data_IF_033352016448
#
_entry.id   IF_033352016448
#
_cell.length_a   1.000
_cell.length_b   1.000
_cell.length_c   1.000
_cell.angle_alpha   90.00
_cell.angle_beta   90.00
_cell.angle_gamma   90.00
#
_symmetry.space_group_name_H-M   'P 1'
#
loop_
_entity.id
_entity.type
_entity.pdbx_description
1 polymer ?
#
# COMPACT_ATOMS: atom_id res chain seq x y z
N UNK A 1 5.50 -14.85 30.96
CA UNK A 1 5.66 -13.51 31.14
C UNK A 1 5.95 -13.34 29.68
N UNK A 2 4.81 -13.23 28.75
CA UNK A 2 5.39 -13.10 27.33
C UNK A 2 5.73 -11.25 27.07
N UNK A 3 6.58 -10.77 26.81
CA UNK A 3 6.65 -9.78 26.40
C UNK A 3 6.45 -9.48 25.24
N UNK A 4 5.46 -9.13 24.82
CA UNK A 4 4.97 -8.72 23.29
C UNK A 4 5.43 -7.72 22.99
N UNK A 5 6.18 -7.57 21.85
CA UNK A 5 7.06 -6.35 21.56
C UNK A 5 5.94 -5.39 21.44
N UNK A 6 6.49 -4.19 21.92
CA UNK A 6 5.13 -2.52 21.77
C UNK A 6 4.97 -2.40 20.42
N UNK A 7 5.62 -2.61 19.53
CA UNK A 7 5.33 -2.93 17.92
C UNK A 7 3.90 -4.09 17.84
N UNK A 8 3.75 -5.01 18.50
CA UNK A 8 2.70 -6.16 17.96
C UNK A 8 1.41 -5.56 18.86
N UNK A 9 1.74 -4.65 19.88
CA UNK A 9 0.63 -4.12 20.46
C UNK A 9 0.10 -2.85 19.87
N UNK A 10 0.83 -1.95 19.00
CA UNK A 10 -0.08 -0.99 18.02
C UNK A 10 -0.65 -1.59 16.87
N UNK A 11 -0.30 -2.92 16.24
CA UNK A 11 -0.67 -3.50 15.91
C UNK A 11 -1.72 -4.24 16.03
N UNK A 12 -1.95 -3.91 17.43
CA UNK A 12 -3.80 -5.06 17.87
C UNK A 12 -4.11 -3.55 18.43
N UNK A 13 -3.57 -2.60 18.51
CA UNK A 13 -4.85 -1.69 18.91
C UNK A 13 -5.62 -0.87 17.53
N UNK A 14 -4.34 -1.27 16.18
CA UNK A 14 -4.91 -0.84 14.46
C UNK A 14 -6.05 -1.34 14.17
N UNK A 15 -6.70 -2.37 15.48
CA UNK A 15 -8.11 -3.18 15.11
C UNK A 15 -9.18 -2.80 15.51
N UNK A 16 -9.16 -1.31 15.96
CA UNK A 16 -10.30 -0.77 16.28
C UNK A 16 -11.20 -0.46 15.46
N UNK A 17 -12.66 -0.42 14.98
CA UNK A 17 -13.68 0.01 13.93
C UNK A 17 -13.33 1.15 13.37
N UNK A 18 -12.97 1.92 14.11
CA UNK A 18 -12.61 3.36 13.71
C UNK A 18 -11.09 2.94 12.62
N UNK A 19 -10.15 2.84 13.22
CA UNK A 19 -9.19 1.99 12.23
C UNK A 19 -9.55 1.29 10.86
N UNK A 20 -10.32 0.55 10.95
CA UNK A 20 -11.00 0.19 9.61
C UNK A 20 -11.56 0.80 8.60
N UNK A 21 -12.42 1.69 9.20
CA UNK A 21 -13.30 2.88 8.49
C UNK A 21 -12.26 3.85 7.65
N UNK A 22 -11.18 4.20 8.81
CA UNK A 22 -10.20 4.96 8.50
C UNK A 22 -9.50 4.35 6.85
N UNK A 23 -9.18 2.71 7.36
CA UNK A 23 -8.55 2.51 6.20
C UNK A 23 -9.53 2.57 4.62
N UNK A 24 -10.26 2.10 4.58
CA UNK A 24 -11.22 2.11 3.72
C UNK A 24 -11.54 3.49 2.99
N UNK A 25 -11.61 4.37 3.87
CA UNK A 25 -11.39 5.52 3.84
C UNK A 25 -10.51 6.25 2.40
N UNK A 26 -9.44 6.05 3.52
CA UNK A 26 -7.83 6.12 2.27
C UNK A 26 -7.56 5.33 1.14
N UNK A 27 -8.51 3.47 1.35
CA UNK A 27 -8.35 3.49 -0.10
C UNK A 27 -9.26 4.26 -1.36
N UNK A 28 -10.75 4.67 -0.81
CA UNK A 28 -11.60 5.30 -1.83
C UNK A 28 -10.73 6.83 -1.97
N UNK A 29 -9.94 7.45 -1.09
CA UNK A 29 -8.99 8.69 -1.50
C UNK A 29 -8.38 8.27 -2.33
N UNK A 30 -7.65 7.30 -2.72
CA UNK A 30 -6.49 6.91 -3.29
C UNK A 30 -7.11 6.51 -4.73
N UNK A 31 -7.72 5.73 -4.49
CA UNK A 31 -9.14 5.24 -6.01
C UNK A 31 -9.58 6.76 -6.28
N UNK A 32 -10.27 7.78 -5.99
CA UNK A 32 -10.63 8.87 -6.78
C UNK A 32 -9.57 9.60 -7.10
N UNK A 33 -8.33 10.11 -6.52
CA UNK A 33 -7.39 10.86 -6.56
C UNK A 33 -6.45 10.20 -7.92
N UNK A 34 -6.19 8.86 -8.00
CA UNK A 34 -5.79 8.34 -9.13
C UNK A 34 -6.65 8.76 -10.44
N UNK A 35 -7.96 8.25 -10.36
CA UNK A 35 -8.80 8.51 -11.40
C UNK A 35 -8.94 9.81 -11.91
N UNK A 36 -9.03 11.41 -10.85
CA UNK A 36 -8.84 12.42 -11.31
C UNK A 36 -7.29 12.51 -11.67
N UNK A 37 -6.39 12.60 -11.27
CA UNK A 37 -4.86 12.57 -11.91
C UNK A 37 -4.44 11.74 -13.23
N UNK A 38 -5.05 10.79 -13.72
CA UNK A 38 -5.06 10.05 -14.86
C UNK A 38 -6.15 10.50 -15.97
N UNK A 39 -6.63 11.74 -15.73
CA UNK A 39 -7.91 12.28 -16.33
C UNK A 39 -8.83 11.40 -17.33
N UNK A 40 -9.44 10.52 -15.84
CA UNK A 40 -10.50 9.32 -16.20
C UNK A 40 -9.80 8.08 -17.12
N UNK A 41 -8.48 8.18 -16.92
CA UNK A 41 -7.75 6.55 -17.61
C UNK A 41 -8.26 5.77 -17.09
N UNK A 42 -7.21 5.64 -15.92
CA UNK A 42 -7.35 5.27 -14.96
C UNK A 42 -9.12 4.58 -14.17
N UNK A 43 -9.13 3.43 -14.46
CA UNK A 43 -10.71 3.05 -13.41
C UNK A 43 -10.38 1.90 -12.45
N UNK A 44 -11.04 2.29 -11.33
CA UNK A 44 -10.16 1.24 -10.26
C UNK A 44 -12.12 0.62 -9.24
N UNK A 45 -11.83 -0.65 -9.55
CA UNK A 45 -12.29 -0.94 -8.80
C UNK A 45 -12.31 -1.56 -7.90
N UNK A 46 -12.99 -2.19 -6.01
CA UNK A 46 -12.81 -2.27 -4.79
C UNK A 46 -13.13 -4.32 -4.47
N UNK A 47 -12.33 -4.45 -4.13
CA UNK A 47 -13.27 -5.73 -4.32
C UNK A 47 -13.89 -6.38 -3.30
N UNK A 48 -14.96 -6.83 -3.66
CA UNK A 48 -16.31 -7.09 -2.23
C UNK A 48 -15.86 -7.97 -1.15
N UNK A 49 -14.97 -8.52 -1.23
CA UNK A 49 -14.43 -10.22 -0.31
C UNK A 49 -13.04 -9.82 0.06
N UNK A 50 -12.52 -9.51 0.83
CA UNK A 50 -10.98 -9.62 1.38
C UNK A 50 -10.52 -10.90 2.05
N UNK A 51 -10.56 -11.72 0.95
CA UNK A 51 -10.22 -12.79 1.31
C UNK A 51 -8.51 -13.13 0.35
N UNK A 52 -8.20 -12.32 -0.24
CA UNK A 52 -7.21 -12.55 -0.85
C UNK A 52 -5.35 -11.63 -0.57
N UNK A 53 -6.54 -9.95 0.40
CA UNK A 53 -5.41 -8.94 0.57
C UNK A 53 -5.96 -8.01 -0.73
N UNK A 54 -6.58 -8.27 -1.14
CA UNK A 54 -6.53 -6.94 -2.77
C UNK A 54 -8.12 -6.27 -2.38
N UNK A 55 -7.23 -5.04 -2.16
CA UNK A 55 -8.15 -3.68 -2.11
C UNK A 55 -8.69 -2.93 -2.75
N UNK A 56 -7.81 -2.63 -3.97
CA UNK A 56 -8.44 -2.22 -5.31
C UNK A 56 -7.50 -2.86 -6.47
N UNK A 57 -8.26 -2.74 -7.84
CA UNK A 57 -7.74 -3.03 -8.31
C UNK A 57 -7.56 -2.12 -10.06
N UNK A 58 -6.78 -1.67 -10.52
CA UNK A 58 -6.55 -0.64 -11.04
C UNK A 58 -6.75 -1.55 -12.85
N UNK A 59 -7.45 -0.53 -13.51
CA UNK A 59 -7.47 -0.94 -15.10
C UNK A 59 -7.68 0.04 -15.99
N UNK A 60 -6.68 0.19 -17.01
CA UNK A 60 -7.18 1.06 -17.87
C UNK A 60 -8.10 1.27 -18.78
N UNK A 61 -8.78 2.56 -19.12
CA UNK A 61 -9.97 2.22 -19.86
C UNK A 61 -9.22 1.65 -21.68
N UNK A 62 -10.15 0.68 -21.72
CA UNK A 62 -10.08 -0.11 -23.17
C UNK A 62 -9.17 -0.90 -22.82
N UNK A 63 -8.22 -1.44 -22.02
CA UNK A 63 -7.36 -2.33 -21.60
C UNK A 63 -7.91 -3.53 -21.40
N UNK A 64 -7.42 -4.93 -21.04
CA UNK A 64 -8.01 -5.88 -20.28
C UNK A 64 -6.76 -6.02 -19.00
N UNK A 65 -5.26 -5.54 -19.43
CA UNK A 65 -4.26 -5.79 -18.48
C UNK A 65 -5.32 -4.70 -17.16
N UNK A 66 -4.36 -5.48 -15.63
CA UNK A 66 -5.01 -5.10 -14.22
C UNK A 66 -3.94 -5.01 -13.53
N UNK A 67 -3.74 -3.77 -12.29
CA UNK A 67 -2.99 -4.25 -11.27
C UNK A 67 -3.78 -4.33 -9.95
N UNK A 68 -3.47 -5.10 -9.24
CA UNK A 68 -4.38 -5.36 -7.80
C UNK A 68 -3.44 -4.79 -7.16
N UNK A 69 -4.11 -4.00 -5.96
CA UNK A 69 -2.95 -2.90 -5.15
C UNK A 69 -3.84 -3.80 -3.18
N UNK A 70 -3.26 -3.93 -2.49
CA UNK A 70 -3.11 -4.32 -1.26
C UNK A 70 -2.52 -3.22 -0.51
N UNK A 71 -3.87 -2.08 0.22
CA UNK A 71 -3.24 -0.66 0.45
C UNK A 71 -3.32 -1.25 1.99
N UNK A 72 -2.09 -0.59 2.72
CA UNK A 72 -2.09 0.00 4.23
C UNK A 72 -1.39 1.01 3.94
N UNK A 73 -2.41 1.70 5.30
CA UNK A 73 -2.47 3.07 5.93
C UNK A 73 -2.32 3.28 6.75
N UNK A 74 -1.21 4.41 7.19
CA UNK A 74 -0.70 5.37 8.42
C UNK A 74 -1.13 6.17 8.20
N UNK A 75 -1.40 7.19 9.92
CA UNK A 75 -1.76 8.70 9.48
C UNK A 75 -1.07 9.08 9.73
N UNK A 76 -0.95 10.60 9.46
CA UNK A 76 0.24 11.52 9.79
C UNK A 76 0.54 12.10 11.46
N UNK A 77 -0.65 11.55 12.17
CA UNK A 77 -0.72 11.80 13.56
C UNK A 77 0.03 10.67 14.10
N UNK A 78 0.12 9.43 13.19
CA UNK A 78 1.12 8.06 14.19
C UNK A 78 1.87 8.29 14.74
N UNK A 79 2.37 7.67 15.92
CA UNK A 79 3.48 8.19 16.49
C UNK A 79 4.83 7.43 15.88
N UNK A 80 4.92 6.90 14.98
CA UNK A 80 5.93 6.39 14.22
C UNK A 80 6.00 7.02 12.72
N UNK A 81 5.33 7.56 11.99
CA UNK A 81 5.43 8.11 11.04
C UNK A 81 5.93 10.05 11.21
N UNK A 82 5.36 10.40 12.71
CA UNK A 82 6.17 11.63 13.39
C UNK A 82 7.10 11.55 13.85
N UNK A 83 7.84 10.23 14.12
CA UNK A 83 8.94 9.73 14.59
C UNK A 83 10.21 9.64 13.02
N UNK A 84 9.16 10.02 11.62
CA UNK A 84 9.93 9.92 10.87
C UNK A 84 10.08 8.56 10.28
N UNK A 85 9.27 7.80 10.26
CA UNK A 85 8.99 5.55 10.19
C UNK A 85 7.62 5.78 9.50
N UNK A 86 7.68 5.08 8.22
CA UNK A 86 6.48 4.54 8.21
C UNK A 86 7.00 2.82 8.65
N UNK A 87 5.83 2.25 9.80
CA UNK A 87 5.49 0.60 9.93
C UNK A 87 4.17 -0.10 9.47
N UNK A 88 4.52 -1.08 8.47
CA UNK A 88 3.26 -1.70 8.74
C UNK A 88 3.61 -3.51 8.01
N UNK A 89 2.51 -4.22 8.77
CA UNK A 89 2.82 -5.89 8.73
C UNK A 89 1.78 -6.22 7.90
N UNK A 90 2.15 -7.20 7.06
CA UNK A 90 1.17 -7.72 5.73
C UNK A 90 1.67 -9.60 6.20
N UNK A 91 -0.09 -10.09 6.75
CA UNK A 91 -0.15 -11.37 7.42
C UNK A 91 0.96 -12.28 6.45
N UNK A 92 1.75 -13.05 7.08
CA UNK A 92 2.37 -14.24 6.22
C UNK A 92 1.40 -15.56 5.31
N UNK A 93 0.67 -15.41 6.51
CA UNK A 93 -0.26 -16.68 6.21
C UNK A 93 -1.51 -16.81 5.08
N UNK A 94 -1.93 -15.24 4.55
CA UNK A 94 -2.62 -15.01 3.30
C UNK A 94 -1.93 -14.65 2.22
N UNK A 95 -0.63 -13.84 2.47
CA UNK A 95 0.03 -13.47 1.43
C UNK A 95 0.55 -14.29 0.48
N UNK A 96 0.26 -13.94 -0.82
CA UNK A 96 0.60 -14.85 -2.19
C UNK A 96 1.12 -13.91 -3.20
N UNK A 97 2.70 -13.76 -3.31
CA UNK A 97 3.19 -13.15 -4.29
C UNK A 97 2.95 -13.34 -5.79
N UNK A 98 2.25 -12.35 -6.53
CA UNK A 98 1.09 -12.52 -7.87
C UNK A 98 2.53 -11.40 -8.99
N UNK A 99 2.68 -11.38 -9.75
CA UNK A 99 2.94 -10.26 -10.96
C UNK A 99 2.07 -9.35 -11.30
N UNK A 100 1.00 -9.44 -10.88
CA UNK A 100 0.01 -8.52 -11.11
C UNK A 100 -0.70 -8.04 -9.49
N UNK A 101 -0.24 -7.99 -8.80
CA UNK A 101 -0.19 -7.53 -7.37
C UNK A 101 0.90 -6.77 -6.45
N UNK A 102 0.61 -5.47 -5.93
CA UNK A 102 1.40 -4.56 -5.67
C UNK A 102 1.19 -4.16 -3.89
N UNK A 103 1.90 -4.30 -3.10
CA UNK A 103 1.65 -3.65 -1.93
C UNK A 103 1.65 -1.81 -1.83
N UNK A 104 0.65 -1.20 -1.60
CA UNK A 104 0.62 0.32 -1.47
C UNK A 104 0.33 0.69 -0.18
N UNK A 105 1.29 1.48 0.57
CA UNK A 105 2.05 1.56 1.61
C UNK A 105 1.77 3.22 1.57
N UNK A 106 1.00 3.55 2.19
CA UNK A 106 0.24 5.01 1.90
C UNK A 106 0.15 5.86 3.66
N UNK A 107 1.02 7.28 3.21
CA UNK A 107 0.67 8.21 3.90
C UNK A 107 -0.41 9.04 3.86
N UNK A 108 -1.19 8.66 5.56
CA UNK A 108 -2.52 9.73 5.28
C UNK A 108 -2.42 10.98 6.09
N UNK A 109 -3.42 11.76 5.18
CA UNK A 109 -3.65 13.14 6.27
C UNK A 109 -4.90 12.90 6.64
N UNK A 110 -5.53 12.67 7.55
CA UNK A 110 -7.33 12.28 8.10
C UNK A 110 -7.46 14.11 7.71
N UNK A 111 -6.87 14.93 8.60
CA UNK A 111 -7.61 16.48 8.63
C UNK A 111 -7.67 17.19 7.20
N UNK A 112 -6.90 16.97 6.37
CA UNK A 112 -6.54 17.65 5.12
C UNK A 112 -7.35 16.84 4.03
N UNK A 113 -7.92 15.77 4.53
CA UNK A 113 -8.56 14.14 3.61
C UNK A 113 -7.47 14.16 2.29
N UNK A 114 -6.35 13.73 2.64
CA UNK A 114 -5.08 13.66 1.88
C UNK A 114 -4.92 12.65 1.68
N UNK A 115 -2.84 12.27 1.07
CA UNK A 115 -2.62 11.30 0.84
C UNK A 115 -0.26 11.59 0.47
N UNK A 116 -0.01 11.46 1.01
CA UNK A 116 1.62 10.97 0.35
C UNK A 116 2.88 11.33 1.67
N UNK A 117 3.64 11.22 1.24
CA UNK A 117 4.00 10.10 0.30
C UNK A 117 3.72 8.32 0.47
N UNK A 118 3.54 7.91 -0.80
CA UNK A 118 3.58 6.62 -0.90
C UNK A 118 4.64 5.32 -1.11
N UNK A 119 4.36 4.28 -0.76
CA UNK A 119 5.35 3.30 -1.87
C UNK A 119 4.37 2.49 -2.61
N UNK A 120 4.45 1.68 -3.56
CA UNK A 120 4.27 1.03 -4.58
C UNK A 120 5.60 -0.35 -4.64
N UNK A 121 5.03 -1.42 -4.13
CA UNK A 121 6.00 -2.30 -4.00
C UNK A 121 5.54 -3.58 -4.58
N UNK A 122 5.86 -4.09 -5.73
CA UNK A 122 5.77 -5.41 -6.27
C UNK A 122 5.97 -6.35 -5.16
N UNK A 123 4.68 -7.13 -4.85
CA UNK A 123 4.12 -8.24 -4.05
C UNK A 123 5.92 -9.17 -3.93
N UNK A 124 6.23 -9.34 -5.13
CA UNK A 124 7.36 -10.25 -5.48
C UNK A 124 8.89 -10.03 -4.64
N UNK A 125 8.67 -8.72 -4.92
CA UNK A 125 10.09 -7.50 -4.27
C UNK A 125 9.78 -7.55 -3.11
N UNK A 126 8.60 -7.46 -2.28
CA UNK A 126 8.38 -7.47 -1.07
C UNK A 126 8.48 -8.71 -0.59
N UNK A 127 8.00 -9.47 -0.78
CA UNK A 127 8.47 -11.14 -0.23
C UNK A 127 9.85 -11.53 0.28
N UNK A 128 10.33 -10.87 -1.23
CA UNK A 128 11.92 -11.48 -0.99
C UNK A 128 12.78 -10.52 0.30
N UNK A 129 12.04 -8.88 0.40
CA UNK A 129 13.10 -8.18 1.24
C UNK A 129 11.98 -8.07 2.58
N UNK A 130 11.16 -8.49 2.74
CA UNK A 130 10.36 -8.06 3.67
C UNK A 130 10.99 -9.13 5.29
N UNK A 131 11.22 -8.85 6.36
CA UNK A 131 11.62 -9.44 6.97
C UNK A 131 10.03 -10.07 7.89
N UNK A 132 10.14 -11.67 8.47
CA UNK A 132 9.37 -12.25 9.17
C UNK A 132 9.19 -11.33 10.78
N UNK A 133 8.22 -10.79 11.27
CA UNK A 133 8.31 -10.24 12.77
C UNK A 133 7.27 -10.81 13.76
N UNK A 134 7.49 -11.21 15.06
CA UNK A 134 6.52 -11.14 15.76
C UNK A 134 6.40 -13.11 15.95
N UNK A 135 5.29 -13.30 17.27
CA UNK A 135 5.23 -14.47 17.11
C UNK A 135 4.20 -15.35 15.54
N UNK A 136 3.31 -14.25 14.73
CA UNK A 136 3.01 -14.77 13.97
C UNK A 136 3.73 -14.56 12.50
N UNK A 137 4.90 -14.55 12.57
CA UNK A 137 5.57 -14.31 11.27
C UNK A 137 5.28 -13.41 10.05
N UNK A 138 4.58 -12.08 10.61
CA UNK A 138 3.87 -11.12 10.06
C UNK A 138 4.99 -10.74 9.10
N UNK A 139 5.27 -10.64 7.75
CA UNK A 139 6.42 -10.06 7.30
C UNK A 139 6.14 -8.31 7.18
N UNK A 140 7.12 -7.72 7.81
CA UNK A 140 7.29 -6.05 8.13
C UNK A 140 8.00 -5.12 6.92
N UNK A 141 6.91 -4.16 6.33
CA UNK A 141 7.52 -3.30 5.68
C UNK A 141 7.72 -2.17 6.93
N UNK A 142 9.12 -1.47 6.48
CA UNK A 142 9.77 -0.47 7.27
C UNK A 142 10.55 0.55 6.47
N UNK A 143 9.99 2.10 6.67
CA UNK A 143 10.73 2.92 5.49
C UNK A 143 10.87 3.84 6.03
N UNK A 144 11.99 4.76 6.04
CA UNK A 144 12.38 6.14 6.29
C UNK A 144 11.36 7.20 5.28
N UNK A 145 11.13 8.24 5.96
CA UNK A 145 10.06 9.15 5.92
C UNK A 145 10.60 10.05 5.06
N UNK A 146 12.59 10.15 5.37
CA UNK A 146 12.87 11.43 4.87
C UNK A 146 13.05 10.99 3.74
N UNK A 147 13.36 12.10 2.67
CA UNK A 147 13.20 12.01 1.36
C UNK A 147 15.14 11.35 0.83
N UNK A 148 15.69 11.67 1.48
CA UNK A 148 17.02 11.42 1.60
C UNK A 148 18.06 10.33 2.02
N UNK A 149 17.16 9.58 2.65
CA UNK A 149 17.84 8.30 3.20
C UNK A 149 17.86 7.29 2.53
N UNK A 150 18.74 6.24 1.95
CA UNK A 150 19.28 5.36 1.44
C UNK A 150 18.52 4.04 2.19
N UNK A 151 16.96 3.70 1.96
CA UNK A 151 16.44 2.23 2.07
C UNK A 151 16.34 1.25 1.21
N UNK A 152 15.80 0.04 1.27
CA UNK A 152 15.63 -0.73 0.73
C UNK A 152 14.26 -0.37 -0.28
N UNK A 153 13.65 0.38 0.19
CA UNK A 153 12.56 0.76 -0.47
C UNK A 153 12.24 2.02 -0.98
N UNK A 154 13.67 2.98 -0.86
CA UNK A 154 13.19 4.37 -1.35
C UNK A 154 13.07 4.26 -3.05
N UNK A 155 13.27 3.31 -3.70
CA UNK A 155 13.03 3.14 -4.80
C UNK A 155 11.63 2.44 -5.57
N UNK A 156 10.70 2.38 -4.94
CA UNK A 156 9.55 2.15 -4.27
C UNK A 156 8.32 3.22 -4.08
N UNK A 157 9.20 4.53 -3.37
CA UNK A 157 8.75 5.84 -3.02
C UNK A 157 8.23 6.32 -4.18
N UNK A 158 6.91 7.25 -3.92
CA UNK A 158 6.09 7.93 -4.78
C UNK A 158 5.62 9.01 -4.29
N UNK A 159 5.89 10.36 -5.08
CA UNK A 159 4.41 11.20 -4.47
C UNK A 159 3.11 11.14 -4.71
N UNK A 160 2.00 11.85 -4.47
CA UNK A 160 1.06 11.44 -4.66
C UNK A 160 0.59 11.92 -6.33
N UNK A 161 1.35 12.27 -6.47
CA UNK A 161 1.05 13.34 -8.28
C UNK A 161 1.54 12.21 -9.25
N UNK A 162 2.64 11.12 -8.35
CA UNK A 162 3.24 10.49 -9.23
C UNK A 162 2.83 9.00 -9.39
N UNK A 163 2.04 8.99 -8.63
CA UNK A 163 1.30 7.58 -8.38
C UNK A 163 0.12 7.44 -9.37
N UNK A 164 -0.37 8.06 -10.03
CA UNK A 164 -1.43 7.39 -11.03
C UNK A 164 -0.75 7.35 -12.75
N UNK A 165 0.05 8.05 -12.87
CA UNK A 165 1.31 8.00 -13.83
C UNK A 165 2.34 6.59 -13.91
N UNK A 166 2.52 6.09 -12.77
CA UNK A 166 3.19 5.33 -12.74
C UNK A 166 2.44 3.56 -12.72
N UNK A 167 1.29 3.50 -12.17
CA UNK A 167 0.26 2.98 -12.12
C UNK A 167 -0.20 2.40 -13.48
N UNK A 168 -0.28 3.57 -14.67
CA UNK A 168 -0.50 3.79 -16.24
C UNK A 168 0.82 3.08 -16.86
N UNK A 169 1.61 3.46 -16.58
CA UNK A 169 3.23 3.09 -17.07
C UNK A 169 3.39 1.29 -17.18
N UNK A 170 2.99 0.79 -15.86
CA UNK A 170 3.15 -0.63 -14.83
C UNK A 170 1.86 -1.36 -15.78
N UNK A 171 0.59 -0.83 -16.49
CA UNK A 171 -0.15 -1.17 -17.01
C UNK A 171 -0.12 -1.30 -18.10
N UNK A 172 0.54 -0.19 -18.99
CA UNK A 172 1.17 -0.34 -20.63
C UNK A 172 2.09 -1.39 -20.55
N UNK A 173 2.87 -1.51 -19.51
CA UNK A 173 4.32 -2.80 -19.82
C UNK A 173 3.62 -4.22 -20.18
N UNK A 174 2.12 -4.08 -19.70
CA UNK A 174 1.59 -5.66 -19.10
C UNK A 174 0.96 -6.15 -20.94
N UNK A 175 0.66 -4.90 -21.34
CA UNK A 175 -0.24 -4.99 -22.50
C UNK A 175 1.16 -5.45 -23.80
N UNK A 176 2.50 -5.06 -23.60
CA UNK A 176 3.26 -5.71 -24.21
C UNK A 176 3.51 -7.00 -24.65
N UNK A 177 2.68 -8.11 -24.51
CA UNK A 177 3.27 -9.40 -24.02
C UNK A 177 1.41 -10.06 -25.03
N UNK A 178 0.68 -9.74 -25.13
CA UNK A 178 -0.05 -9.68 -26.19
C UNK A 178 0.52 -9.24 -27.86
N UNK A 179 1.39 -10.12 -28.22
CA UNK A 179 2.20 -9.97 -29.94
C UNK A 179 2.28 -11.84 -30.46
#
# INVERSE_FOLDING_TARGET
MNDLDPEDLESYLDKSPDAGRIGKAVEYLVAASCILASGATLNVSTAMVDDEGVDLVFHRRGSSATLSAQVKARLTSGKNVQQGRFLASVRQQTFRPRADLYLLFVVADAEKATFGPVWLVPSAAFSEKARPVGARQNLRFSASMCQGTEDQWRRYRLERDQLAARILELLEGTDGFEK
#
